data_IF_766058394116
#
_entry.id   IF_766058394116
#
_cell.length_a   1.000
_cell.length_b   1.000
_cell.length_c   1.000
_cell.angle_alpha   90.00
_cell.angle_beta   90.00
_cell.angle_gamma   90.00
#
_symmetry.space_group_name_H-M   'P 1'
#
loop_
_entity.id
_entity.type
_entity.pdbx_description
1 polymer ?
#
# COMPACT_ATOMS: atom_id res chain seq x y z
N UNK A 1 -6.47 13.06 -20.41
CA UNK A 1 -7.70 13.06 -21.38
C UNK A 1 -7.20 15.38 -21.55
N UNK A 2 -7.85 15.67 -22.71
CA UNK A 2 -7.92 16.95 -23.12
C UNK A 2 -8.57 18.00 -22.48
N UNK A 3 -7.71 19.29 -22.10
CA UNK A 3 -8.37 19.95 -20.95
C UNK A 3 -8.01 21.27 -21.81
N UNK A 4 -9.34 22.06 -22.33
CA UNK A 4 -8.63 23.38 -23.28
C UNK A 4 -7.69 22.99 -24.36
N UNK A 5 -7.67 21.68 -24.82
CA UNK A 5 -6.66 21.61 -26.11
C UNK A 5 -5.28 20.40 -25.62
N UNK A 6 -5.18 20.97 -24.33
CA UNK A 6 -3.87 21.08 -23.48
C UNK A 6 -4.08 19.28 -22.65
N UNK A 7 -2.97 18.34 -22.91
CA UNK A 7 -3.21 17.28 -22.57
C UNK A 7 -2.72 17.44 -20.53
N UNK A 8 -3.79 16.55 -19.88
CA UNK A 8 -3.99 16.87 -18.68
C UNK A 8 -4.14 15.81 -17.99
N UNK A 9 -3.73 15.01 -17.14
CA UNK A 9 -3.65 13.90 -16.02
C UNK A 9 -4.17 14.25 -15.17
N UNK A 10 -5.35 13.46 -14.31
CA UNK A 10 -5.74 13.79 -12.85
C UNK A 10 -5.00 13.16 -12.12
N UNK A 11 -4.01 14.10 -10.89
CA UNK A 11 -2.90 13.61 -10.04
C UNK A 11 -3.96 13.52 -8.50
N UNK A 12 -4.67 14.34 -8.09
CA UNK A 12 -5.25 13.80 -7.29
C UNK A 12 -6.80 14.26 -7.21
N UNK A 13 -7.98 13.64 -6.52
CA UNK A 13 -9.27 14.07 -6.21
C UNK A 13 -9.90 14.22 -5.18
N UNK A 14 -10.16 15.54 -4.50
CA UNK A 14 -10.70 16.03 -3.11
C UNK A 14 -11.98 16.24 -2.68
N UNK A 15 -12.31 15.33 -1.96
CA UNK A 15 -14.01 15.95 -1.60
C UNK A 15 -13.61 17.19 -0.76
N UNK A 16 -14.46 18.36 -1.38
CA UNK A 16 -14.50 19.81 -0.84
C UNK A 16 -16.08 20.08 -0.34
N UNK A 17 -15.94 21.15 0.81
CA UNK A 17 -17.18 21.81 1.05
C UNK A 17 -18.35 22.00 -0.28
N UNK A 18 -17.42 22.46 -1.16
CA UNK A 18 -17.94 23.31 -2.84
C UNK A 18 -18.03 22.00 -3.35
N UNK A 19 -17.86 20.90 -3.17
CA UNK A 19 -18.19 19.45 -4.68
C UNK A 19 -16.91 18.41 -4.34
N UNK A 20 -16.94 17.79 -5.90
CA UNK A 20 -16.06 16.84 -5.71
C UNK A 20 -15.38 17.65 -6.73
N UNK A 21 -13.98 17.55 -6.72
CA UNK A 21 -12.47 18.78 -7.36
C UNK A 21 -11.75 17.58 -7.32
N UNK A 22 -10.70 18.14 -8.23
CA UNK A 22 -9.68 17.09 -8.82
C UNK A 22 -9.05 18.15 -9.61
N UNK A 23 -7.73 17.59 -9.01
CA UNK A 23 -6.00 18.08 -9.53
C UNK A 23 -5.83 17.91 -11.01
N UNK A 24 -5.74 18.52 -11.79
CA UNK A 24 -4.83 18.15 -12.90
C UNK A 24 -3.58 18.72 -12.91
N UNK A 25 -3.24 17.80 -13.20
CA UNK A 25 -1.21 18.46 -14.07
C UNK A 25 -1.17 18.48 -15.84
N UNK A 26 -0.54 19.23 -16.70
CA UNK A 26 -0.02 19.20 -17.62
C UNK A 26 1.35 18.95 -17.58
N UNK A 27 1.61 19.20 -19.03
CA UNK A 27 2.98 18.43 -19.77
C UNK A 27 4.00 19.39 -19.45
N UNK A 28 3.47 20.13 -18.19
CA UNK A 28 4.70 21.75 -17.91
C UNK A 28 4.88 21.63 -16.23
N UNK A 29 4.29 20.15 -15.89
CA UNK A 29 3.91 20.12 -14.47
C UNK A 29 3.06 20.84 -13.61
N UNK A 30 2.51 21.75 -14.50
CA UNK A 30 1.87 22.68 -13.68
C UNK A 30 0.22 22.14 -13.29
N UNK A 31 0.34 22.36 -11.93
CA UNK A 31 -1.38 21.88 -11.39
C UNK A 31 -2.46 22.69 -11.27
N UNK A 32 -3.53 22.53 -11.34
CA UNK A 32 -4.79 23.10 -11.80
C UNK A 32 -5.80 22.51 -11.08
N UNK A 33 -7.02 23.32 -10.62
CA UNK A 33 -8.23 22.74 -9.89
C UNK A 33 -8.67 22.60 -10.30
N UNK A 34 -9.86 21.65 -10.68
CA UNK A 34 -11.27 22.13 -11.28
C UNK A 34 -11.87 21.18 -10.52
N UNK A 35 -13.38 21.25 -11.05
CA UNK A 35 -14.59 20.84 -10.52
C UNK A 35 -14.56 19.42 -11.25
N UNK A 36 -15.05 18.10 -10.58
CA UNK A 36 -15.51 17.14 -11.61
C UNK A 36 -16.86 17.42 -12.17
N UNK A 37 -17.96 18.37 -11.51
CA UNK A 37 -18.98 18.28 -12.52
C UNK A 37 -18.26 19.88 -13.39
N UNK A 38 -17.03 20.18 -13.75
CA UNK A 38 -16.60 20.95 -14.91
C UNK A 38 -16.05 19.47 -15.76
N UNK A 39 -15.16 18.59 -15.58
CA UNK A 39 -14.53 17.68 -16.72
C UNK A 39 -16.02 17.13 -16.86
N UNK A 40 -17.09 16.34 -16.49
CA UNK A 40 -18.08 15.84 -16.93
C UNK A 40 -19.02 16.72 -17.94
N UNK A 41 -19.47 17.90 -17.65
CA UNK A 41 -20.22 18.67 -18.35
C UNK A 41 -19.69 19.49 -18.94
N UNK A 42 -18.44 20.51 -19.35
CA UNK A 42 -17.70 21.32 -20.01
C UNK A 42 -17.45 20.79 -21.52
N UNK A 43 -17.57 21.75 -22.70
CA UNK A 43 -17.55 21.23 -23.56
C UNK A 43 -15.85 21.30 -23.73
N UNK A 44 -14.75 21.59 -22.85
CA UNK A 44 -13.37 22.02 -22.96
C UNK A 44 -12.97 20.76 -22.26
N UNK A 45 -13.96 19.42 -21.87
CA UNK A 45 -13.21 18.44 -21.77
C UNK A 45 -13.55 17.72 -22.56
N UNK A 46 -12.45 16.97 -23.31
CA UNK A 46 -12.90 15.83 -24.14
C UNK A 46 -11.72 14.63 -23.26
N UNK A 47 -12.81 13.30 -22.99
CA UNK A 47 -12.27 12.38 -22.48
C UNK A 47 -11.89 11.81 -23.71
N UNK A 48 -10.75 10.45 -23.89
CA UNK A 48 -10.25 9.65 -24.65
C UNK A 48 -10.40 8.67 -24.02
N UNK A 49 -11.91 7.87 -23.88
CA UNK A 49 -12.10 6.80 -23.56
C UNK A 49 -11.24 5.62 -24.18
N UNK A 50 -10.77 4.30 -23.12
CA UNK A 50 -10.08 3.49 -23.91
C UNK A 50 -10.78 2.30 -23.95
N UNK A 51 -11.92 1.96 -23.34
CA UNK A 51 -13.03 0.85 -23.56
C UNK A 51 -14.41 1.09 -22.66
N UNK A 52 -15.27 0.59 -22.59
CA UNK A 52 -16.76 0.41 -21.71
C UNK A 52 -16.11 0.97 -20.23
N UNK A 53 -16.76 1.33 -19.66
CA UNK A 53 -16.60 1.97 -18.34
C UNK A 53 -16.94 0.96 -17.63
N UNK A 54 -16.74 1.21 -15.97
CA UNK A 54 -16.74 0.11 -15.23
C UNK A 54 -18.16 -0.23 -14.90
N UNK A 55 -18.96 -1.51 -14.54
CA UNK A 55 -19.98 -2.05 -14.28
C UNK A 55 -19.93 -2.74 -12.83
N UNK A 56 -21.72 -2.44 -12.63
CA UNK A 56 -22.07 -3.00 -11.11
C UNK A 56 -21.63 -4.58 -11.35
N UNK A 57 -21.89 -5.10 -12.20
CA UNK A 57 -21.35 -6.76 -12.56
C UNK A 57 -20.02 -7.00 -12.50
N UNK A 58 -18.91 -6.14 -12.52
CA UNK A 58 -17.70 -6.91 -12.44
C UNK A 58 -17.77 -7.53 -10.87
N UNK A 59 -16.66 -8.32 -11.30
CA UNK A 59 -15.88 -9.23 -10.09
C UNK A 59 -15.03 -8.86 -9.65
N UNK A 60 -14.39 -7.53 -10.04
CA UNK A 60 -12.76 -7.06 -9.38
C UNK A 60 -13.93 -5.76 -8.57
N UNK A 61 -12.71 -5.65 -7.28
CA UNK A 61 -12.95 -4.51 -6.40
C UNK A 61 -12.47 -2.97 -7.08
N UNK A 62 -13.87 -2.27 -6.99
CA UNK A 62 -13.68 -1.06 -7.34
C UNK A 62 -12.06 -0.34 -7.36
N UNK A 63 -11.69 -0.11 -8.99
CA UNK A 63 -10.33 0.70 -8.29
C UNK A 63 -10.02 1.84 -7.56
N UNK A 64 -10.97 2.88 -7.10
CA UNK A 64 -11.08 3.57 -6.12
C UNK A 64 -10.77 3.04 -4.94
N UNK A 65 -11.15 2.27 -4.42
CA UNK A 65 -10.74 1.41 -2.93
C UNK A 65 -9.97 0.62 -3.06
N UNK A 66 -9.13 0.11 -4.17
CA UNK A 66 -7.74 -0.66 -4.32
C UNK A 66 -6.41 0.24 -4.04
N UNK A 67 -7.01 1.57 -4.99
CA UNK A 67 -5.93 2.33 -5.07
C UNK A 67 -6.01 3.25 -3.69
N UNK A 68 -7.27 3.06 -2.73
CA UNK A 68 -6.92 4.12 -2.22
C UNK A 68 -6.06 3.48 -0.60
N UNK A 69 -6.14 2.13 -0.60
CA UNK A 69 -5.41 1.65 0.68
C UNK A 69 -3.69 1.16 0.52
N UNK A 70 -3.57 2.01 -1.01
CA UNK A 70 -1.81 1.85 -0.95
C UNK A 70 -1.15 2.74 -0.17
N UNK A 71 -0.06 2.35 0.30
CA UNK A 71 0.66 3.90 0.87
C UNK A 71 1.22 4.34 -0.08
N UNK A 72 1.88 5.45 -0.16
CA UNK A 72 2.77 6.28 -0.72
C UNK A 72 3.74 5.37 -2.28
N UNK A 73 4.15 5.36 -1.36
CA UNK A 73 5.97 4.37 -1.94
C UNK A 73 4.96 3.24 -2.52
N UNK A 74 4.09 2.23 -1.94
CA UNK A 74 3.07 1.27 -3.24
C UNK A 74 2.58 2.22 -4.25
N UNK A 75 2.13 3.23 -3.17
CA UNK A 75 1.29 4.04 -5.03
C UNK A 75 2.18 4.22 -6.22
N UNK A 76 3.78 4.68 -5.93
CA UNK A 76 4.76 4.88 -6.83
C UNK A 76 4.82 3.97 -7.78
N UNK A 77 5.08 2.62 -6.71
CA UNK A 77 5.87 1.42 -7.49
C UNK A 77 4.91 1.06 -8.48
N UNK A 78 3.08 1.41 -7.99
CA UNK A 78 2.06 1.04 -9.04
C UNK A 78 2.35 1.75 -10.48
N UNK A 79 2.83 2.84 -10.68
CA UNK A 79 2.35 3.87 -11.69
C UNK A 79 3.70 3.48 -12.09
N UNK A 80 5.00 3.48 -12.08
CA UNK A 80 6.07 2.83 -12.42
C UNK A 80 6.18 1.87 -13.25
N UNK A 81 5.46 0.96 -12.24
CA UNK A 81 4.88 -0.34 -12.96
C UNK A 81 3.89 -0.35 -14.39
N UNK A 82 3.47 1.00 -14.51
CA UNK A 82 2.03 1.12 -15.23
C UNK A 82 2.73 1.83 -16.57
N UNK A 83 3.81 2.52 -16.35
CA UNK A 83 4.42 3.11 -16.88
C UNK A 83 5.31 2.44 -18.20
N UNK A 84 5.98 1.80 -17.88
CA UNK A 84 6.68 0.38 -17.85
C UNK A 84 5.84 -0.82 -18.82
N UNK A 85 4.55 -0.67 -18.50
CA UNK A 85 3.77 -1.62 -19.36
C UNK A 85 3.09 -0.59 -20.47
N UNK A 86 3.01 0.24 -20.36
CA UNK A 86 2.42 1.15 -21.25
C UNK A 86 3.54 1.92 -22.55
N UNK A 87 4.70 1.87 -21.80
CA UNK A 87 5.96 1.77 -22.93
C UNK A 87 6.25 0.63 -23.71
N UNK A 88 5.55 -0.93 -23.01
CA UNK A 88 6.01 -1.89 -23.66
C UNK A 88 4.84 -2.12 -25.03
N UNK A 89 3.74 -1.53 -24.42
CA UNK A 89 2.37 -1.90 -25.40
C UNK A 89 2.27 -0.70 -26.65
N UNK A 90 2.59 0.38 -26.17
CA UNK A 90 2.38 2.07 -27.05
C UNK A 90 3.82 2.51 -27.98
N UNK A 91 4.96 1.81 -26.79
CA UNK A 91 6.29 2.69 -27.06
C UNK A 91 6.35 3.96 -26.46
N UNK A 92 5.40 4.76 -25.34
CA UNK A 92 5.74 5.80 -24.68
C UNK A 92 5.20 5.46 -23.66
N UNK A 93 5.73 6.09 -22.62
CA UNK A 93 5.71 5.81 -20.79
C UNK A 93 4.17 6.24 -20.15
N UNK A 94 3.78 7.33 -21.26
CA UNK A 94 2.37 7.67 -20.95
C UNK A 94 1.34 7.03 -21.59
N UNK A 95 1.65 5.84 -22.89
CA UNK A 95 1.01 5.47 -23.81
C UNK A 95 0.19 6.28 -24.70
N UNK A 96 0.87 7.33 -25.26
CA UNK A 96 0.39 7.78 -26.40
C UNK A 96 1.89 8.75 -26.93
N UNK A 97 1.88 9.25 -28.32
CA UNK A 97 2.94 9.38 -29.08
C UNK A 97 2.09 11.13 -29.15
N UNK A 98 1.16 11.30 -28.64
CA UNK A 98 0.98 13.00 -28.08
C UNK A 98 1.74 13.50 -26.96
N UNK A 99 2.05 12.44 -25.61
CA UNK A 99 2.74 12.82 -24.69
C UNK A 99 4.02 11.93 -24.42
N UNK A 100 4.56 11.99 -25.37
CA UNK A 100 5.70 11.22 -25.44
C UNK A 100 6.97 12.39 -24.89
N UNK A 101 7.52 11.34 -24.35
CA UNK A 101 8.60 12.45 -23.28
C UNK A 101 9.59 12.68 -24.44
N UNK A 102 10.88 13.19 -24.03
CA UNK A 102 11.87 13.95 -24.90
C UNK A 102 12.46 12.19 -24.88
N UNK A 103 12.89 12.40 -26.11
CA UNK A 103 13.64 10.88 -26.30
C UNK A 103 13.34 9.67 -26.99
N UNK A 104 11.41 9.86 -26.29
CA UNK A 104 10.78 8.99 -26.70
C UNK A 104 10.04 8.80 -28.43
N UNK A 105 10.02 7.57 -28.73
CA UNK A 105 9.78 6.79 -28.01
C UNK A 105 11.58 6.27 -28.47
N UNK A 106 11.82 5.03 -27.25
CA UNK A 106 13.32 4.71 -27.03
C UNK A 106 13.16 3.19 -28.08
N UNK A 107 14.55 2.76 -28.59
CA UNK A 107 14.44 2.31 -29.65
C UNK A 107 14.28 0.78 -29.19
N UNK A 108 14.66 0.55 -28.64
CA UNK A 108 13.48 -0.91 -28.10
C UNK A 108 12.47 -0.99 -28.03
N UNK A 109 11.84 0.28 -27.63
CA UNK A 109 9.96 0.13 -27.56
C UNK A 109 9.44 0.61 -28.78
N UNK A 110 10.06 1.16 -29.84
CA UNK A 110 9.49 1.52 -30.95
C UNK A 110 7.76 0.68 -31.30
N UNK A 111 7.20 1.10 -31.49
CA UNK A 111 5.57 0.47 -31.87
C UNK A 111 5.27 0.08 -33.31
N UNK A 112 6.44 0.34 -34.91
CA UNK A 112 6.91 -0.48 -35.13
C UNK A 112 7.60 -1.98 -34.80
N UNK A 113 8.02 -2.63 -34.19
CA UNK A 113 8.50 -3.80 -33.27
C UNK A 113 7.72 -4.79 -33.19
N UNK A 114 8.17 -6.09 -33.33
CA UNK A 114 7.02 -6.69 -32.27
C UNK A 114 6.86 -7.18 -31.27
N UNK A 115 5.44 -6.68 -30.69
CA UNK A 115 5.76 -6.78 -29.35
C UNK A 115 6.25 -7.50 -28.46
N UNK A 116 6.44 -9.00 -28.57
CA UNK A 116 7.55 -9.86 -27.78
C UNK A 116 9.16 -9.59 -27.64
N UNK A 117 9.45 -8.51 -28.75
CA UNK A 117 10.96 -7.91 -28.65
C UNK A 117 10.82 -6.70 -27.69
N UNK A 118 9.93 -6.36 -27.85
CA UNK A 118 9.20 -4.53 -26.25
C UNK A 118 9.52 -5.70 -25.42
N UNK A 119 9.09 -6.79 -24.88
CA UNK A 119 8.52 -7.55 -23.90
C UNK A 119 9.77 -8.18 -23.26
N UNK A 120 10.75 -8.71 -24.21
CA UNK A 120 12.27 -9.03 -23.94
C UNK A 120 12.95 -7.67 -23.51
N UNK A 121 12.83 -6.50 -24.19
CA UNK A 121 13.52 -5.48 -24.11
C UNK A 121 13.74 -5.01 -22.69
N UNK A 122 12.24 -4.89 -22.20
CA UNK A 122 12.46 -4.43 -20.70
C UNK A 122 11.91 -5.66 -19.48
N UNK A 123 11.94 -6.90 -19.93
CA UNK A 123 12.05 -8.30 -19.06
C UNK A 123 13.63 -7.57 -18.74
N UNK A 124 14.73 -7.40 -19.51
CA UNK A 124 15.76 -7.43 -19.28
C UNK A 124 16.65 -6.01 -18.93
N UNK A 125 15.72 -5.03 -19.20
CA UNK A 125 15.78 -3.77 -18.66
C UNK A 125 15.40 -3.80 -16.85
N UNK A 126 14.66 -4.80 -16.50
CA UNK A 126 13.99 -4.79 -14.91
C UNK A 126 14.65 -6.14 -14.19
N UNK A 127 14.98 -6.94 -14.85
CA UNK A 127 15.94 -7.85 -14.53
C UNK A 127 14.57 -8.73 -14.02
N UNK A 128 13.37 -8.97 -14.99
CA UNK A 128 12.61 -9.95 -14.39
C UNK A 128 12.37 -10.86 -15.58
N UNK A 129 11.44 -11.99 -15.20
CA UNK A 129 10.93 -12.80 -16.81
C UNK A 129 10.08 -12.10 -17.48
N UNK A 130 10.03 -12.35 -18.84
CA UNK A 130 8.67 -12.28 -20.04
C UNK A 130 7.63 -12.29 -19.69
N UNK A 131 7.26 -13.80 -18.40
CA UNK A 131 6.28 -13.78 -17.64
C UNK A 131 5.62 -13.03 -17.12
N UNK A 132 6.88 -12.52 -16.35
CA UNK A 132 5.87 -10.98 -15.57
C UNK A 132 5.76 -10.30 -16.39
N UNK A 133 6.63 -9.75 -17.46
CA UNK A 133 5.65 -8.60 -18.09
C UNK A 133 4.88 -9.05 -18.84
N UNK A 134 4.56 -9.82 -19.31
CA UNK A 134 3.06 -10.39 -19.59
C UNK A 134 1.96 -10.73 -18.96
N UNK A 135 2.33 -10.61 -17.68
CA UNK A 135 0.99 -11.07 -16.25
C UNK A 135 0.90 -9.48 -16.22
N UNK A 136 1.90 -8.28 -16.08
CA UNK A 136 1.54 -6.81 -15.74
C UNK A 136 0.88 -6.57 -17.26
N UNK A 137 1.23 -6.59 -18.34
CA UNK A 137 0.48 -6.62 -19.42
C UNK A 137 -1.19 -6.85 -19.43
N UNK A 138 -1.32 -8.08 -18.86
CA UNK A 138 -2.61 -8.52 -19.23
C UNK A 138 -3.48 -8.19 -18.07
N UNK A 139 -2.77 -7.87 -16.96
CA UNK A 139 -3.76 -7.27 -15.59
C UNK A 139 -3.89 -5.71 -15.96
N UNK A 140 -3.18 -4.87 -16.75
CA UNK A 140 -3.45 -3.81 -16.96
C UNK A 140 -4.63 -3.80 -18.08
N UNK A 141 -4.53 -4.80 -18.95
CA UNK A 141 -5.63 -5.02 -20.28
C UNK A 141 -7.03 -5.40 -19.51
N UNK A 142 -7.03 -6.07 -18.20
CA UNK A 142 -7.98 -6.42 -17.75
C UNK A 142 -8.89 -5.78 -16.41
N UNK A 143 -8.11 -4.20 -15.82
CA UNK A 143 -8.90 -4.17 -15.11
C UNK A 143 -7.72 -3.22 -14.99
N UNK A 144 -6.95 -1.92 -15.85
CA UNK A 144 -6.35 -0.70 -15.57
C UNK A 144 -5.24 -1.07 -14.87
N UNK A 145 -4.99 0.24 -14.06
CA UNK A 145 -3.30 0.62 -12.77
C UNK A 145 -4.03 -0.50 -11.82
N UNK A 146 -5.64 -0.66 -11.54
CA UNK A 146 -6.01 -0.48 -10.39
C UNK A 146 -5.39 -2.60 -10.48
N UNK A 147 -5.43 -3.13 -11.47
CA UNK A 147 -5.35 -4.65 -11.12
C UNK A 147 -4.04 -4.98 -11.86
N UNK A 148 -2.88 -3.67 -11.75
CA UNK A 148 -1.39 -3.85 -11.90
C UNK A 148 -1.17 -3.29 -9.81
N UNK A 149 -2.04 -2.95 -9.10
CA UNK A 149 -1.99 -3.14 -7.89
C UNK A 149 -2.23 -4.31 -7.56
N UNK A 150 -3.02 -5.18 -7.77
CA UNK A 150 -3.33 -6.67 -7.45
C UNK A 150 -1.95 -7.37 -7.64
N UNK A 151 -1.12 -7.12 -8.81
CA UNK A 151 -0.24 -7.92 -8.94
C UNK A 151 1.44 -6.73 -7.95
N UNK A 152 1.02 -5.66 -7.56
CA UNK A 152 2.23 -5.06 -7.27
C UNK A 152 2.14 -5.30 -5.52
N UNK A 153 0.84 -5.40 -4.75
CA UNK A 153 0.64 -7.07 -4.04
C UNK A 153 1.22 -7.43 -4.03
N UNK A 154 2.34 -8.12 -4.38
CA UNK A 154 3.23 -9.34 -4.17
C UNK A 154 2.87 -9.89 -2.94
N UNK A 155 2.21 -10.73 -3.06
CA UNK A 155 1.83 -11.56 -1.72
C UNK A 155 2.75 -11.54 -1.16
N UNK A 156 2.68 -10.93 0.41
CA UNK A 156 3.64 -10.91 1.11
C UNK A 156 4.00 -12.31 1.82
N UNK A 157 5.26 -12.40 2.36
CA UNK A 157 5.10 -13.94 3.23
C UNK A 157 4.06 -14.42 4.01
N UNK A 158 3.26 -13.42 4.82
CA UNK A 158 2.73 -13.59 5.03
C UNK A 158 1.43 -14.57 4.47
N UNK A 159 0.86 -14.00 3.17
CA UNK A 159 0.27 -14.45 1.93
C UNK A 159 0.59 -16.06 1.50
N UNK A 160 1.99 -16.18 2.07
CA UNK A 160 2.27 -17.15 1.61
C UNK A 160 2.36 -18.43 2.40
N UNK A 161 2.38 -17.89 3.54
CA UNK A 161 2.00 -18.90 5.00
C UNK A 161 1.00 -19.47 4.82
N UNK A 162 0.84 -20.47 5.64
CA UNK A 162 -0.33 -21.42 6.24
C UNK A 162 -0.81 -20.32 6.83
N UNK A 163 -2.25 -20.32 6.96
CA UNK A 163 -2.79 -18.94 8.29
C UNK A 163 -3.11 -19.39 9.29
N UNK A 164 -3.16 -21.36 9.52
CA UNK A 164 -3.09 -21.49 10.84
C UNK A 164 -1.69 -21.39 11.59
N UNK A 165 -0.50 -21.36 10.75
CA UNK A 165 0.86 -21.01 11.49
C UNK A 165 0.72 -19.70 11.75
N UNK A 166 0.68 -18.44 10.92
CA UNK A 166 0.25 -17.30 10.93
C UNK A 166 -0.01 -16.62 12.66
N UNK A 167 -1.68 -17.38 12.49
CA UNK A 167 -2.34 -17.31 13.94
C UNK A 167 -2.19 -18.03 15.00
N UNK A 168 -1.20 -19.34 14.86
CA UNK A 168 -0.29 -19.63 16.12
C UNK A 168 0.82 -18.97 16.31
N UNK A 169 1.51 -18.26 15.47
CA UNK A 169 2.60 -17.22 15.49
C UNK A 169 2.35 -16.16 16.65
N UNK A 170 1.01 -15.63 16.19
CA UNK A 170 0.79 -14.41 17.01
C UNK A 170 0.33 -14.25 18.50
N UNK A 171 -0.37 -15.76 18.22
CA UNK A 171 -1.10 -16.11 19.78
C UNK A 171 0.41 -16.42 20.59
N UNK A 172 1.71 -17.11 20.19
CA UNK A 172 2.71 -17.13 20.52
C UNK A 172 3.61 -15.63 20.49
N UNK A 173 3.47 -15.01 20.18
CA UNK A 173 4.00 -13.48 19.88
C UNK A 173 3.01 -12.54 21.47
N UNK A 174 1.90 -12.54 21.11
CA UNK A 174 1.08 -12.19 22.39
C UNK A 174 1.68 -12.79 24.02
N UNK A 175 1.47 -13.68 23.89
CA UNK A 175 1.80 -14.56 25.10
C UNK A 175 2.91 -14.00 26.36
N UNK A 176 3.88 -13.22 25.19
CA UNK A 176 5.04 -12.67 25.84
C UNK A 176 4.93 -11.37 25.75
N UNK A 177 3.59 -10.52 25.84
CA UNK A 177 3.89 -9.50 26.22
C UNK A 177 3.91 -8.75 27.58
N UNK A 178 3.34 -9.92 28.81
CA UNK A 178 3.93 -9.66 29.99
C UNK A 178 4.71 -10.46 30.57
N UNK A 179 6.05 -11.10 29.45
CA UNK A 179 7.14 -11.70 29.98
C UNK A 179 8.83 -10.51 29.65
N UNK A 180 10.00 -11.69 29.67
CA UNK A 180 10.91 -11.45 29.02
C UNK A 180 10.87 -12.05 27.34
N UNK A 181 11.49 -10.55 26.88
CA UNK A 181 11.41 -10.79 25.46
C UNK A 181 12.23 -11.80 25.04
N UNK A 182 11.58 -12.64 24.01
CA UNK A 182 11.99 -14.29 23.85
C UNK A 182 12.65 -13.61 22.01
N UNK A 183 13.68 -14.69 22.16
CA UNK A 183 14.48 -14.76 20.82
C UNK A 183 13.17 -15.11 19.21
N UNK A 184 13.75 -14.65 18.63
CA UNK A 184 12.63 -15.19 17.40
C UNK A 184 12.40 -16.51 17.14
N UNK A 185 13.85 -17.57 17.15
CA UNK A 185 13.97 -18.30 17.35
C UNK A 185 12.82 -19.13 18.29
N UNK A 186 12.95 -19.32 19.75
CA UNK A 186 11.91 -19.49 20.49
C UNK A 186 10.57 -19.57 20.28
N UNK A 187 10.31 -18.29 19.69
CA UNK A 187 8.48 -18.13 19.44
C UNK A 187 8.52 -18.84 17.89
N UNK A 188 9.50 -19.22 16.48
CA UNK A 188 9.38 -19.89 15.62
C UNK A 188 9.03 -21.60 16.39
N UNK A 189 10.07 -21.86 17.52
CA UNK A 189 9.64 -23.29 17.94
C UNK A 189 8.66 -24.11 18.40
N UNK A 190 8.04 -22.84 19.42
CA UNK A 190 6.99 -22.80 20.16
C UNK A 190 5.89 -23.15 19.16
N UNK A 191 5.68 -21.91 18.09
CA UNK A 191 4.86 -22.04 16.97
C UNK A 191 4.86 -23.58 16.44
N UNK A 192 5.95 -24.12 15.86
CA UNK A 192 6.21 -25.37 15.51
C UNK A 192 5.32 -26.39 16.22
N UNK A 193 5.88 -26.20 17.76
CA UNK A 193 5.20 -26.94 18.51
C UNK A 193 3.83 -27.26 19.02
N UNK A 194 3.41 -26.49 18.98
CA UNK A 194 1.61 -25.84 19.25
C UNK A 194 1.06 -26.39 17.83
N UNK A 195 1.24 -26.36 16.71
CA UNK A 195 0.60 -27.01 15.27
C UNK A 195 0.48 -28.11 15.35
N UNK A 196 1.90 -28.87 15.85
CA UNK A 196 2.34 -30.42 15.85
C UNK A 196 1.43 -30.88 17.02
N UNK A 197 1.30 -30.20 17.63
CA UNK A 197 -0.03 -30.85 18.91
C UNK A 197 -1.29 -30.14 18.62
N UNK A 198 -1.71 -28.95 18.02
CA UNK A 198 -3.38 -28.88 17.57
C UNK A 198 -3.81 -29.99 16.35
N UNK A 199 -2.77 -29.97 15.20
CA UNK A 199 -3.43 -30.27 13.99
C UNK A 199 -2.56 -31.94 13.34
N UNK A 200 -1.35 -32.26 14.35
CA UNK A 200 -0.81 -33.40 14.29
C UNK A 200 0.21 -33.09 13.22
N UNK A 201 1.43 -33.99 13.10
CA UNK A 201 3.22 -33.35 12.72
C UNK A 201 2.38 -33.36 10.95
N UNK A 202 3.33 -32.72 10.25
CA UNK A 202 2.90 -32.30 8.76
C UNK A 202 1.71 -31.51 8.65
N UNK A 203 0.46 -31.99 9.61
CA UNK A 203 -0.63 -31.01 8.82
C UNK A 203 -0.67 -29.44 8.53
N UNK A 204 0.02 -29.18 8.79
CA UNK A 204 0.29 -27.73 8.33
C UNK A 204 1.67 -27.24 7.91
N UNK A 205 1.66 -26.92 6.80
CA UNK A 205 2.86 -26.16 5.86
C UNK A 205 3.77 -24.85 6.67
N UNK A 206 4.29 -25.30 7.58
CA UNK A 206 5.90 -24.63 8.26
C UNK A 206 6.51 -23.79 7.17
N UNK A 207 6.60 -22.63 7.01
CA UNK A 207 7.94 -22.07 6.07
C UNK A 207 9.08 -22.14 6.63
N UNK A 208 10.23 -21.94 5.86
CA UNK A 208 11.16 -22.06 5.68
C UNK A 208 11.77 -21.34 6.86
N UNK A 209 13.30 -21.45 7.36
CA UNK A 209 13.75 -20.68 8.25
C UNK A 209 13.54 -19.09 7.96
N UNK A 210 14.67 -18.64 6.41
CA UNK A 210 14.64 -17.36 5.94
C UNK A 210 12.70 -16.75 6.21
N UNK A 211 12.26 -17.39 5.54
CA UNK A 211 10.54 -17.02 5.37
C UNK A 211 9.89 -16.68 6.67
N UNK A 212 10.08 -17.34 7.45
CA UNK A 212 9.91 -17.46 9.19
C UNK A 212 9.90 -16.10 9.67
N UNK A 213 11.56 -15.89 9.69
CA UNK A 213 12.12 -14.51 10.33
C UNK A 213 11.35 -13.28 9.34
N UNK A 214 11.35 -13.32 8.32
CA UNK A 214 11.09 -12.23 7.49
C UNK A 214 9.22 -12.51 8.10
N UNK A 215 8.62 -13.44 7.95
CA UNK A 215 6.69 -13.28 8.38
C UNK A 215 7.22 -12.89 9.84
N UNK A 216 7.80 -13.49 10.88
CA UNK A 216 8.09 -12.45 12.14
C UNK A 216 8.24 -11.04 11.90
N UNK A 217 9.35 -10.67 11.00
CA UNK A 217 9.01 -8.97 11.29
C UNK A 217 7.99 -8.22 10.53
N UNK A 218 7.79 -8.76 10.05
CA UNK A 218 6.02 -8.14 9.43
C UNK A 218 5.18 -8.61 10.63
N UNK A 219 5.11 -8.75 11.27
CA UNK A 219 4.30 -9.43 12.24
C UNK A 219 4.62 -8.52 13.77
N UNK A 220 5.87 -8.46 13.50
CA UNK A 220 6.64 -7.36 14.89
C UNK A 220 5.65 -5.69 14.54
N UNK A 221 5.58 -5.83 13.23
CA UNK A 221 4.98 -4.26 12.92
C UNK A 221 3.58 -4.03 13.60
N UNK A 222 2.83 -5.21 13.80
CA UNK A 222 1.59 -5.28 14.33
C UNK A 222 1.22 -5.49 15.51
N UNK A 223 2.52 -6.56 16.29
CA UNK A 223 2.54 -6.81 17.69
C UNK A 223 3.67 -6.91 17.85
N UNK A 224 4.19 -5.40 18.44
CA UNK A 224 5.45 -5.77 18.93
C UNK A 224 5.91 -6.31 20.95
N UNK A 225 6.97 -6.79 20.10
CA UNK A 225 7.60 -8.35 21.01
C UNK A 225 9.16 -8.20 21.11
N UNK A 226 9.70 -8.30 19.74
CA UNK A 226 11.55 -8.11 19.97
C UNK A 226 12.01 -6.96 20.29
N UNK A 227 11.56 -5.76 19.69
CA UNK A 227 12.44 -4.72 19.69
C UNK A 227 12.08 -3.53 20.72
N UNK A 228 10.98 -3.76 21.74
CA UNK A 228 10.84 -3.03 22.59
C UNK A 228 11.06 -3.12 23.83
N UNK A 229 11.40 -2.65 25.09
CA UNK A 229 11.28 -3.13 25.98
C UNK A 229 9.80 -3.68 26.31
N UNK A 230 9.82 -4.47 27.59
CA UNK A 230 8.81 -4.95 27.86
C UNK A 230 7.79 -4.29 28.66
N UNK A 231 8.21 -2.90 29.20
CA UNK A 231 7.24 -2.14 29.70
C UNK A 231 6.50 -1.23 28.19
N UNK A 232 7.01 -0.95 27.32
CA UNK A 232 6.24 -0.55 26.18
C UNK A 232 5.79 -1.51 25.89
N UNK A 233 5.82 -2.94 25.71
CA UNK A 233 4.97 -3.28 24.81
C UNK A 233 3.73 -3.74 25.72
N UNK A 234 4.04 -3.72 27.32
CA UNK A 234 2.81 -3.41 28.08
C UNK A 234 2.21 -2.66 27.91
N UNK A 235 2.29 -1.00 27.74
CA UNK A 235 1.68 0.15 27.59
C UNK A 235 1.00 -0.42 26.15
N UNK A 236 1.21 -0.49 25.09
CA UNK A 236 1.15 -0.75 24.02
C UNK A 236 -0.08 -1.75 24.20
N UNK A 237 0.08 -2.72 24.63
CA UNK A 237 -1.18 -3.92 24.95
C UNK A 237 -2.46 -3.21 25.60
N UNK A 238 -2.07 -2.55 26.88
CA UNK A 238 -2.81 -1.89 27.40
C UNK A 238 -3.35 -0.57 27.08
N UNK A 239 -3.48 -0.31 25.97
CA UNK A 239 -4.32 0.58 24.97
C UNK A 239 -5.47 0.52 24.87
N UNK A 240 -6.28 1.15 24.59
CA UNK A 240 -7.74 1.13 23.86
C UNK A 240 -7.74 0.98 22.21
N UNK A 241 -8.48 -0.36 22.11
CA UNK A 241 -8.36 -1.12 20.55
C UNK A 241 -8.72 -0.04 19.54
N UNK A 242 -10.19 0.57 20.45
CA UNK A 242 -10.59 1.84 19.36
C UNK A 242 -10.19 3.00 19.57
N UNK A 243 -10.27 4.04 18.12
CA UNK A 243 -10.06 5.08 17.85
C UNK A 243 -10.63 6.21 19.52
N UNK A 244 -9.99 7.01 19.91
CA UNK A 244 -10.68 7.79 20.75
C UNK A 244 -11.62 8.79 19.54
N UNK A 245 -13.04 8.27 19.56
CA UNK A 245 -13.57 9.46 19.02
C UNK A 245 -13.35 10.72 19.19
N UNK A 246 -13.56 11.77 18.24
CA UNK A 246 -14.08 12.92 18.06
C UNK A 246 -14.39 13.28 19.08
N UNK A 247 -14.13 14.16 20.35
CA UNK A 247 -14.47 14.70 21.54
C UNK A 247 -14.87 16.22 20.62
N UNK A 248 -16.15 16.24 20.60
CA UNK A 248 -17.01 17.40 20.30
C UNK A 248 -17.85 17.52 21.89
N UNK A 249 -17.03 19.54 22.05
CA UNK A 249 -17.07 20.05 23.30
C UNK A 249 -18.47 20.75 22.45
N UNK A 250 -19.55 21.25 23.68
CA UNK A 250 -20.18 22.02 22.86
C UNK A 250 -19.90 23.16 24.43
N UNK A 251 -19.37 22.96 25.59
CA UNK A 251 -19.38 23.57 26.28
C UNK A 251 -17.98 24.01 27.21
N UNK A 252 -17.66 24.83 27.45
CA UNK A 252 -15.91 25.54 28.25
C UNK A 252 -16.03 24.12 29.51
N UNK A 253 -15.03 23.08 29.26
CA UNK A 253 -15.02 22.39 30.64
C UNK A 253 -15.41 20.73 30.95
N UNK A 254 -16.31 20.65 29.32
CA UNK A 254 -16.87 19.31 29.30
C UNK A 254 -15.68 18.62 28.67
N UNK A 255 -14.86 18.71 28.55
CA UNK A 255 -13.73 17.68 28.18
C UNK A 255 -12.68 18.32 29.34
N UNK A 256 -12.04 17.82 30.55
CA UNK A 256 -10.46 18.16 30.68
C UNK A 256 -9.22 16.89 29.89
N UNK A 257 -8.31 16.92 29.20
CA UNK A 257 -7.50 16.05 29.17
C UNK A 257 -6.38 16.32 30.51
N UNK A 258 -6.03 15.48 30.88
CA UNK A 258 -5.28 15.24 32.17
C UNK A 258 -3.88 14.44 31.58
N UNK A 259 -2.88 15.14 31.27
CA UNK A 259 -1.92 14.87 30.95
C UNK A 259 -0.71 14.55 32.21
N UNK A 260 0.07 13.45 32.35
CA UNK A 260 0.82 13.73 33.57
C UNK A 260 2.70 13.40 32.63
N UNK A 261 3.25 14.28 32.95
CA UNK A 261 4.83 14.50 33.10
C UNK A 261 5.62 14.26 33.78
N UNK A 262 6.22 13.11 33.62
CA UNK A 262 7.66 12.99 35.13
C UNK A 262 8.38 13.96 35.07
N UNK A 263 9.10 14.37 35.76
CA UNK A 263 10.03 15.96 36.15
C UNK A 263 11.12 14.85 36.50
N UNK A 264 11.82 14.72 35.58
CA UNK A 264 13.79 14.17 36.07
C UNK A 264 14.29 15.21 36.79
N UNK A 265 13.84 15.86 37.58
CA UNK A 265 14.53 16.43 38.65
C UNK A 265 14.60 16.42 40.40
N UNK A 266 15.44 16.48 41.08
CA UNK A 266 15.37 15.88 42.22
C UNK A 266 13.98 17.27 43.15
N UNK A 267 13.48 17.03 44.23
CA UNK A 267 12.80 18.23 44.44
C UNK A 267 12.47 17.58 46.02
N UNK A 268 12.39 18.68 46.96
CA UNK A 268 12.76 18.64 48.59
C UNK A 268 11.48 19.10 48.86
N UNK A 269 10.65 17.76 49.57
CA UNK A 269 9.57 18.08 50.09
C UNK A 269 9.48 19.36 50.78
N UNK A 270 8.86 20.85 50.99
CA UNK A 270 9.49 21.96 51.48
C UNK A 270 8.80 21.34 53.45
N UNK A 271 8.10 20.81 53.89
CA UNK A 271 8.01 20.28 55.21
C UNK A 271 8.80 19.71 56.22
N UNK A 272 9.29 18.27 54.87
CA UNK A 272 10.44 17.21 55.72
C UNK A 272 11.69 17.39 55.51
N UNK A 273 11.99 18.31 54.16
CA UNK A 273 13.50 19.00 53.68
C UNK A 273 14.12 17.23 53.25
N UNK A 274 13.69 16.45 53.35
CA UNK A 274 14.38 15.00 52.11
C UNK A 274 13.84 14.86 50.78
#
# INVERSE_FOLDING_TARGET
>A
MLYDGESVEVVETAATTAGNEVVLKDRLSRLMQVSVKELLFSDRVQFVPEGPGPSAADDMDLASVVLSQLVLEERRQLLERAEHVREVLYGYRWGSREMAGEGEPRPGYDPALPKMVRYQAKADELGVSVRTIGRWVAALESGGEAALATTALTKSVLDRCDPRWVETAIEVMVEYVDKATPMRKTVIDRTRARLVARFGEGAVTVPSKSKAYEALALLEKQHPTFRLSTKRNRDIAGRPKEAYGRLRATRPGEYVLMDTTRLDVFALDPLTLR
#
